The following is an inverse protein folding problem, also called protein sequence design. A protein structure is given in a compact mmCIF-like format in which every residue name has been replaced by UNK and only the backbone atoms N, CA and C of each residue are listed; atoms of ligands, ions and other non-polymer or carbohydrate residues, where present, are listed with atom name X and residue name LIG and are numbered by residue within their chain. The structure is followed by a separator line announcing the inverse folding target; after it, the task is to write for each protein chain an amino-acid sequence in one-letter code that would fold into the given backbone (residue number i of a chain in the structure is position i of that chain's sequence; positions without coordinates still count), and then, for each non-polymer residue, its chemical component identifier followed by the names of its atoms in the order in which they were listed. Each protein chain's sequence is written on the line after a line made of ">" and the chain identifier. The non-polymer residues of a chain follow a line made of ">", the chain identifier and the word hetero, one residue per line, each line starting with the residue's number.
data_IF_541731625818
#
_entry.id   IF_541731625818
#
_cell.length_a   1.000
_cell.length_b   1.000
_cell.length_c   1.000
_cell.angle_alpha   90.00
_cell.angle_beta   90.00
_cell.angle_gamma   90.00
#
_symmetry.space_group_name_H-M   'P 1'
#
loop_
_entity.id
_entity.type
_entity.pdbx_description
1 polymer ?
#
# COMPACT_ATOMS: atom_id res chain seq x y z
N UNK A 1 -11.48 55.97 18.54
CA UNK A 1 -11.75 54.73 19.46
C UNK A 1 -10.93 53.35 18.16
N UNK A 2 -9.55 52.90 18.97
CA UNK A 2 -8.78 52.21 18.48
C UNK A 2 -9.10 50.99 18.97
N UNK A 3 -9.76 49.81 17.73
CA UNK A 3 -9.86 48.76 18.22
C UNK A 3 -8.31 47.98 18.33
N UNK A 4 -7.73 47.83 19.81
CA UNK A 4 -6.88 47.23 20.26
C UNK A 4 -7.14 45.41 19.51
N UNK A 5 -5.99 44.61 19.38
CA UNK A 5 -6.27 43.47 18.84
C UNK A 5 -6.57 42.50 20.91
N UNK A 6 -7.57 41.85 21.08
CA UNK A 6 -7.56 40.99 21.84
C UNK A 6 -6.91 40.14 22.40
N UNK A 7 -6.47 40.31 23.83
CA UNK A 7 -5.65 39.09 24.76
C UNK A 7 -5.69 37.69 24.04
N UNK A 8 -6.99 37.30 23.91
CA UNK A 8 -7.49 36.32 22.98
C UNK A 8 -6.58 35.95 21.87
N UNK A 9 -6.48 37.08 20.96
CA UNK A 9 -6.09 36.57 19.50
C UNK A 9 -4.23 36.54 19.61
N UNK A 10 -3.37 37.00 20.97
CA UNK A 10 -2.06 37.36 21.82
C UNK A 10 -1.67 35.81 22.12
N UNK A 11 -2.81 35.35 22.73
CA UNK A 11 -2.47 33.76 23.72
C UNK A 11 -2.76 32.81 22.83
N UNK A 12 -3.09 32.49 21.90
CA UNK A 12 -3.26 31.25 21.20
C UNK A 12 -1.93 30.90 20.17
N UNK A 13 -0.59 31.21 20.03
CA UNK A 13 -0.55 30.75 21.86
C UNK A 13 1.48 30.42 21.08
N UNK A 14 2.38 31.24 21.73
CA UNK A 14 3.62 31.13 21.85
C UNK A 14 4.30 30.00 22.19
N UNK A 15 3.75 28.88 22.74
CA UNK A 15 4.30 27.74 23.18
C UNK A 15 3.75 26.59 21.74
N UNK A 16 2.69 27.38 21.36
CA UNK A 16 1.84 26.22 20.58
C UNK A 16 2.86 26.10 18.74
N UNK A 17 2.79 27.86 18.58
CA UNK A 17 3.75 27.74 17.57
C UNK A 17 4.80 27.02 16.93
N UNK A 18 6.41 27.22 18.20
CA UNK A 18 7.29 26.25 18.18
C UNK A 18 6.80 24.75 17.83
N UNK A 19 5.80 24.15 18.64
CA UNK A 19 5.44 23.01 19.09
C UNK A 19 4.77 22.34 17.71
N UNK A 20 4.24 23.19 17.04
CA UNK A 20 3.47 22.98 15.34
C UNK A 20 4.81 23.02 13.99
N UNK A 21 5.94 23.96 14.52
CA UNK A 21 6.59 23.70 13.81
C UNK A 21 7.49 22.60 13.86
N UNK A 22 8.25 22.35 15.35
CA UNK A 22 8.57 20.86 15.21
C UNK A 22 7.78 20.03 14.71
N UNK A 23 6.52 19.74 14.88
CA UNK A 23 5.66 18.75 13.81
C UNK A 23 5.83 19.02 12.73
N UNK A 24 5.65 19.91 12.09
CA UNK A 24 6.07 20.43 10.57
C UNK A 24 7.33 19.82 9.90
N UNK A 25 8.44 20.29 10.80
CA UNK A 25 9.86 19.87 10.46
C UNK A 25 9.97 17.96 10.05
N UNK A 26 9.48 17.65 11.38
CA UNK A 26 9.13 15.66 11.33
C UNK A 26 9.14 15.08 10.14
N UNK A 27 8.20 15.96 9.69
CA UNK A 27 7.09 15.57 8.11
C UNK A 27 8.27 16.49 7.27
N UNK A 28 8.73 16.97 7.23
CA UNK A 28 9.36 18.22 6.17
C UNK A 28 9.90 17.26 4.93
N UNK A 29 11.01 16.27 5.16
CA UNK A 29 11.41 15.69 4.09
C UNK A 29 10.82 15.00 2.83
N UNK A 30 9.36 14.83 3.22
CA UNK A 30 8.80 14.17 2.56
C UNK A 30 6.80 14.99 2.32
N UNK A 31 6.84 16.21 2.92
CA UNK A 31 5.60 16.42 2.66
C UNK A 31 6.28 18.08 1.92
N UNK A 32 6.07 18.49 0.95
CA UNK A 32 6.25 19.58 0.51
C UNK A 32 5.51 20.81 1.13
N UNK A 33 4.32 20.82 1.60
CA UNK A 33 3.74 22.15 1.79
C UNK A 33 4.39 22.22 3.36
N UNK A 34 4.99 21.08 3.98
CA UNK A 34 5.14 21.29 5.43
C UNK A 34 7.12 21.44 5.25
N UNK A 35 7.37 21.57 4.57
CA UNK A 35 8.73 22.11 3.80
C UNK A 35 8.66 23.51 4.00
N UNK A 36 7.64 23.86 2.88
CA UNK A 36 8.02 25.51 2.60
C UNK A 36 7.42 26.33 3.67
N UNK A 37 6.27 25.70 4.59
CA UNK A 37 6.20 26.39 6.11
C UNK A 37 7.27 26.36 6.95
N UNK A 38 7.69 25.27 7.27
CA UNK A 38 8.90 25.51 7.93
C UNK A 38 10.14 26.47 7.66
N UNK A 39 10.52 26.24 5.80
CA UNK A 39 11.25 27.47 5.20
C UNK A 39 11.11 29.19 5.46
N UNK A 40 9.61 29.00 5.47
CA UNK A 40 9.07 30.68 5.75
C UNK A 40 9.31 30.66 7.39
N UNK A 41 9.39 30.05 8.03
CA UNK A 41 9.19 30.56 9.34
C UNK A 41 10.59 30.52 9.63
N UNK A 42 11.60 29.98 9.03
CA UNK A 42 13.21 29.86 9.31
C UNK A 42 13.52 31.25 8.59
N UNK A 43 12.90 31.53 7.64
CA UNK A 43 13.65 32.84 7.16
C UNK A 43 13.07 33.83 7.72
N UNK A 44 11.48 34.24 8.31
CA UNK A 44 10.84 35.16 8.52
C UNK A 44 10.71 35.40 9.97
N UNK A 45 10.76 34.61 11.05
CA UNK A 45 10.21 34.08 12.30
C UNK A 45 8.68 34.55 12.18
N UNK A 46 8.01 34.13 11.54
CA UNK A 46 6.36 34.26 11.11
C UNK A 46 6.07 33.63 9.99
N UNK A 47 4.65 32.73 10.50
CA UNK A 47 3.85 32.25 9.95
C UNK A 47 2.25 33.01 9.55
N UNK A 48 1.37 33.33 8.67
CA UNK A 48 0.49 33.92 9.45
C UNK A 48 -0.73 33.18 9.68
N UNK A 49 -1.87 33.90 10.53
CA UNK A 49 -2.95 32.67 10.49
C UNK A 49 -3.77 31.39 9.85
N UNK A 50 -3.73 31.86 8.92
CA UNK A 50 -4.12 31.04 7.52
C UNK A 50 -3.14 29.81 7.39
N UNK A 51 -1.68 30.20 7.46
CA UNK A 51 -0.76 29.38 7.06
C UNK A 51 -0.74 28.07 8.27
N UNK A 52 -1.06 28.55 9.58
CA UNK A 52 -1.27 28.38 10.99
C UNK A 52 -2.63 26.97 11.30
N UNK A 53 -3.48 27.86 10.53
CA UNK A 53 -4.98 26.89 10.44
C UNK A 53 -4.83 25.39 9.39
N UNK A 54 -3.87 26.18 8.43
CA UNK A 54 -3.81 25.04 7.15
C UNK A 54 -3.10 23.41 7.76
N UNK A 55 -1.68 24.49 8.30
CA UNK A 55 -0.97 23.15 8.70
C UNK A 55 -1.66 22.30 9.90
N UNK A 56 -2.47 22.81 10.98
CA UNK A 56 -2.83 21.99 11.84
C UNK A 56 -4.31 21.25 11.25
N UNK A 57 -4.75 21.97 10.22
CA UNK A 57 -5.89 20.63 9.47
C UNK A 57 -5.42 19.84 8.87
N UNK A 58 -4.27 19.81 8.00
CA UNK A 58 -3.39 18.81 7.25
C UNK A 58 -3.00 17.87 8.58
N UNK A 59 -2.47 18.33 9.60
CA UNK A 59 -1.69 17.30 10.71
C UNK A 59 -2.97 16.42 11.20
N UNK A 60 -3.82 17.26 11.70
CA UNK A 60 -5.26 16.81 12.11
C UNK A 60 -5.63 15.58 11.05
N UNK A 61 -5.68 16.01 9.67
CA UNK A 61 -6.57 15.02 8.75
C UNK A 61 -4.94 13.83 8.89
N UNK A 62 -3.50 13.98 8.90
CA UNK A 62 -3.06 12.96 8.92
C UNK A 62 -3.41 11.93 9.91
N UNK A 63 -3.74 12.14 11.29
CA UNK A 63 -3.62 11.54 12.48
C UNK A 63 -5.38 10.58 12.06
N UNK A 64 -6.07 11.40 11.91
CA UNK A 64 -7.43 10.86 11.31
C UNK A 64 -7.08 9.49 10.32
N UNK A 65 -6.52 10.07 9.31
CA UNK A 65 -6.17 9.01 7.84
C UNK A 65 -5.35 7.83 8.88
N UNK A 66 -4.57 7.94 9.88
CA UNK A 66 -3.47 6.90 10.70
C UNK A 66 -4.48 6.31 11.27
N UNK A 67 -5.18 6.53 12.04
CA UNK A 67 -6.22 5.89 12.77
C UNK A 67 -7.06 5.13 12.12
N UNK A 68 -8.19 5.72 10.56
CA UNK A 68 -8.87 5.15 9.92
C UNK A 68 -7.68 3.91 9.19
N UNK A 69 -6.36 3.98 8.82
CA UNK A 69 -5.68 2.63 8.12
C UNK A 69 -5.46 1.39 9.44
N UNK A 70 -5.29 1.79 10.56
CA UNK A 70 -4.99 0.84 11.67
C UNK A 70 -6.04 0.25 11.92
N UNK A 71 -7.20 0.99 12.31
CA UNK A 71 -8.77 0.35 12.08
C UNK A 71 -8.80 -0.58 11.00
N UNK A 72 -8.66 -0.41 9.89
CA UNK A 72 -8.53 -1.20 8.84
C UNK A 72 -7.39 -2.27 8.25
N UNK A 73 -6.76 -2.24 9.64
CA UNK A 73 -5.64 -3.47 9.25
C UNK A 73 -6.47 -4.83 9.42
N UNK A 74 -6.33 -5.57 8.73
CA UNK A 74 -7.20 -6.99 8.56
C UNK A 74 -6.71 -7.94 9.22
N UNK A 75 -6.62 -8.03 10.32
CA UNK A 75 -5.82 -9.57 10.84
C UNK A 75 -5.99 -10.82 10.44
N UNK A 76 -5.69 -11.66 9.27
CA UNK A 76 -5.90 -12.28 8.79
C UNK A 76 -4.36 -12.44 8.83
N UNK A 77 -3.93 -14.49 9.11
CA UNK A 77 -3.06 -15.02 8.81
C UNK A 77 -2.70 -14.76 7.19
N UNK A 78 -1.27 -14.36 7.23
CA UNK A 78 -0.59 -14.25 5.88
C UNK A 78 0.52 -15.35 5.91
N UNK A 79 0.81 -15.63 6.22
CA UNK A 79 1.95 -16.73 6.35
C UNK A 79 2.16 -17.25 5.08
N UNK A 80 1.11 -18.44 4.72
CA UNK A 80 0.99 -18.95 3.11
C UNK A 80 1.20 -18.18 2.21
N UNK A 81 0.88 -16.85 2.30
CA UNK A 81 1.43 -15.97 1.05
C UNK A 81 3.32 -15.76 1.10
N UNK A 82 3.51 -15.10 2.79
CA UNK A 82 4.65 -15.29 2.53
C UNK A 82 6.03 -16.39 2.63
N UNK A 83 5.09 -17.29 2.74
CA UNK A 83 5.65 -18.75 2.24
C UNK A 83 6.04 -18.90 1.07
N UNK A 84 4.66 -18.74 0.48
CA UNK A 84 4.56 -18.88 -1.46
C UNK A 84 5.35 -18.33 -2.31
N UNK A 85 6.37 -17.10 -1.61
CA UNK A 85 7.06 -15.67 -2.39
C UNK A 85 8.48 -16.56 -1.58
N UNK A 86 8.46 -16.69 -0.11
CA UNK A 86 9.84 -17.30 -0.05
C UNK A 86 10.32 -18.40 -0.74
N UNK A 87 9.30 -19.54 -1.05
CA UNK A 87 9.51 -20.92 -2.02
C UNK A 87 10.11 -20.15 -3.27
N UNK A 88 9.18 -19.00 -3.54
CA UNK A 88 9.80 -18.64 -5.67
C UNK A 88 11.01 -18.31 -5.25
N UNK A 89 11.60 -17.31 -4.38
CA UNK A 89 12.65 -16.70 -4.11
C UNK A 89 14.14 -18.01 -3.59
N UNK A 90 13.68 -18.82 -2.95
CA UNK A 90 15.07 -19.77 -2.63
C UNK A 90 14.76 -20.73 -3.92
N UNK A 91 13.81 -21.11 -4.79
CA UNK A 91 13.64 -21.40 -5.92
C UNK A 91 14.35 -20.61 -7.13
N UNK A 92 15.43 -19.36 -6.64
CA UNK A 92 15.76 -18.27 -7.99
C UNK A 92 15.13 -17.56 -8.74
N UNK A 93 13.52 -17.30 -7.98
CA UNK A 93 13.21 -16.68 -9.24
C UNK A 93 13.00 -15.03 -7.99
N UNK A 94 13.87 -14.33 -9.46
CA UNK A 94 14.18 -12.99 -9.25
C UNK A 94 13.51 -12.30 -8.87
N UNK A 95 12.10 -12.29 -9.10
CA UNK A 95 10.52 -11.08 -9.23
C UNK A 95 9.03 -11.77 -9.61
N UNK A 96 9.43 -12.81 -8.63
CA UNK A 96 7.87 -13.59 -8.08
C UNK A 96 6.42 -12.62 -7.84
N UNK A 97 5.93 -13.22 -8.76
CA UNK A 97 4.16 -13.08 -9.04
C UNK A 97 2.96 -13.63 -8.64
N UNK A 98 2.19 -13.19 -8.49
CA UNK A 98 0.80 -14.32 -8.17
C UNK A 98 -0.24 -13.36 -8.38
N UNK A 99 -1.04 -13.95 -9.40
CA UNK A 99 -2.30 -12.96 -10.14
C UNK A 99 -3.58 -13.71 -9.67
N UNK A 100 -4.37 -13.21 -9.11
CA UNK A 100 -5.95 -14.52 -8.77
C UNK A 100 -6.88 -13.52 -8.98
N UNK A 101 -8.00 -13.38 -10.14
CA UNK A 101 -8.83 -12.50 -10.58
C UNK A 101 -8.00 -10.97 -11.00
N UNK A 102 -8.36 -9.73 -10.51
CA UNK A 102 -7.78 -8.62 -10.86
C UNK A 102 -6.62 -8.07 -9.52
N UNK A 103 -6.61 -8.98 -8.53
CA UNK A 103 -5.59 -8.90 -7.82
C UNK A 103 -4.15 -9.60 -8.21
N UNK A 104 -3.56 -8.50 -7.76
CA UNK A 104 -1.94 -8.65 -8.18
C UNK A 104 -1.39 -8.92 -6.88
N UNK A 105 -0.24 -9.78 -6.93
CA UNK A 105 0.74 -10.14 -5.97
C UNK A 105 2.10 -9.87 -6.42
N UNK A 106 3.06 -9.12 -5.68
CA UNK A 106 4.74 -8.91 -6.39
C UNK A 106 5.39 -8.10 -5.36
N UNK A 107 6.48 -8.56 -5.08
CA UNK A 107 7.89 -8.41 -4.16
C UNK A 107 7.90 -7.40 -4.69
N UNK A 108 8.12 -6.52 -3.68
CA UNK A 108 8.72 -5.00 -2.76
C UNK A 108 10.44 -5.03 -3.73
N UNK A 109 10.77 -4.18 -3.94
CA UNK A 109 12.38 -4.29 -4.66
C UNK A 109 12.91 -3.86 -3.75
N UNK A 110 14.77 -4.83 -3.77
CA UNK A 110 15.66 -4.55 -2.82
C UNK A 110 15.94 -3.27 -2.67
N UNK A 111 15.69 -1.87 -3.11
CA UNK A 111 16.08 -1.11 -3.29
C UNK A 111 14.82 0.22 -2.37
N UNK A 112 13.79 -0.50 -2.31
CA UNK A 112 12.64 0.22 -1.68
C UNK A 112 12.54 0.27 -0.23
N UNK A 113 12.23 1.37 0.09
CA UNK A 113 11.79 1.42 1.71
C UNK A 113 10.78 0.48 2.04
N UNK A 114 10.87 -0.48 1.21
CA UNK A 114 9.56 -1.65 2.09
C UNK A 114 9.82 -2.69 1.60
N UNK A 115 11.45 -2.78 1.55
CA UNK A 115 12.14 -4.32 1.25
C UNK A 115 11.40 -5.26 2.37
N UNK A 116 11.34 -6.31 1.00
CA UNK A 116 10.44 -7.86 2.14
C UNK A 116 9.22 -7.65 1.96
N UNK A 117 8.26 -6.33 1.72
CA UNK A 117 7.15 -6.64 1.48
C UNK A 117 6.40 -6.97 0.52
N UNK A 118 5.57 -7.66 0.07
CA UNK A 118 4.48 -8.33 -0.77
C UNK A 118 3.47 -7.01 -1.24
N UNK A 119 3.86 -6.30 -2.19
CA UNK A 119 2.72 -5.03 -2.45
C UNK A 119 1.17 -6.03 -3.59
N UNK A 120 0.38 -5.53 -3.17
CA UNK A 120 -1.03 -6.16 -3.18
C UNK A 120 -1.28 -5.22 -4.48
N UNK A 121 -2.12 -5.25 -5.39
CA UNK A 121 -2.64 -3.80 -6.76
C UNK A 121 -3.62 -4.74 -7.21
N UNK A 122 -3.99 -3.84 -7.86
CA UNK A 122 -5.55 -4.45 -8.50
C UNK A 122 -5.23 -3.72 -9.72
N UNK A 123 -5.82 -4.55 -10.55
CA UNK A 123 -5.94 -4.06 -11.93
C UNK A 123 -7.09 -3.84 -12.39
N UNK A 124 -6.86 -2.17 -12.69
CA UNK A 124 -8.40 -1.76 -13.11
C UNK A 124 -8.34 -0.95 -14.99
N UNK A 125 -9.07 -1.02 -15.35
CA UNK A 125 -9.07 -0.28 -16.72
C UNK A 125 -9.75 1.06 -16.73
N UNK A 126 -8.85 2.35 -17.37
CA UNK A 126 -9.66 2.99 -17.10
C UNK A 126 -10.30 3.83 -18.25
N UNK A 127 -11.00 4.76 -18.43
CA UNK A 127 -11.45 5.55 -19.33
C UNK A 127 -11.64 5.25 -20.63
N UNK A 128 -10.06 5.13 -20.78
CA UNK A 128 -9.63 5.25 -22.08
C UNK A 128 -9.29 4.02 -22.64
N UNK A 129 -9.71 2.74 -21.62
CA UNK A 129 -9.13 0.94 -22.06
C UNK A 129 -8.08 0.72 -21.52
N UNK A 130 -6.99 1.53 -21.22
CA UNK A 130 -5.99 1.26 -20.72
C UNK A 130 -5.82 0.26 -19.54
N UNK A 131 -5.18 -0.73 -19.32
CA UNK A 131 -4.87 -0.99 -17.86
C UNK A 131 -3.50 -0.71 -17.11
N UNK A 132 -4.43 0.37 -16.12
CA UNK A 132 -3.48 0.58 -15.04
C UNK A 132 -3.38 -0.68 -13.33
N UNK A 133 -2.39 -0.48 -12.83
CA UNK A 133 -2.39 -1.63 -11.23
C UNK A 133 -2.16 -0.44 -10.27
N UNK A 134 -3.39 -0.48 -9.90
CA UNK A 134 -3.59 0.77 -8.32
C UNK A 134 -3.13 -0.09 -7.54
N UNK A 135 -2.42 0.35 -6.25
CA UNK A 135 -1.69 0.15 -5.23
C UNK A 135 -2.89 -0.07 -4.44
N UNK A 136 -3.25 -0.86 -3.53
CA UNK A 136 -4.06 -1.38 -2.73
C UNK A 136 -3.92 -1.63 -1.15
N UNK A 137 -2.41 -1.75 -1.52
CA UNK A 137 -1.87 -2.22 0.01
C UNK A 137 -0.57 -3.30 -0.07
N UNK A 138 -0.25 -2.94 1.31
CA UNK A 138 1.29 -4.47 1.45
C UNK A 138 0.69 -5.57 2.66
N UNK A 139 1.64 -6.55 2.31
CA UNK A 139 1.41 -7.88 3.18
C UNK A 139 3.10 -7.52 3.95
N UNK A 140 3.10 -7.61 5.07
CA UNK A 140 4.82 -7.69 5.77
C UNK A 140 4.29 -7.99 7.44
N UNK A 141 5.43 -8.95 8.04
CA UNK A 141 4.71 -9.52 9.12
C UNK A 141 3.45 -9.94 9.47
N UNK A 142 3.32 -11.16 8.37
CA UNK A 142 2.04 -11.73 8.37
C UNK A 142 0.78 -11.03 8.42
N UNK A 143 0.71 -9.90 8.29
CA UNK A 143 -0.48 -9.19 7.85
C UNK A 143 -0.68 -8.79 6.45
N UNK A 144 -1.35 -8.12 6.37
CA UNK A 144 -2.20 -7.40 5.13
C UNK A 144 -2.58 -5.77 5.70
N UNK A 145 -2.08 -5.02 5.44
CA UNK A 145 -2.38 -3.54 5.49
C UNK A 145 -2.82 -2.84 4.12
N UNK A 146 -3.89 -2.68 3.92
CA UNK A 146 -4.61 -1.60 3.09
C UNK A 146 -4.36 -0.54 3.05
N UNK A 147 -4.90 0.35 1.85
CA UNK A 147 -4.99 1.62 1.77
C UNK A 147 -6.76 1.63 1.74
N UNK A 148 -6.86 3.12 2.70
CA UNK A 148 -8.42 3.72 2.53
C UNK A 148 -8.93 2.96 1.55
N UNK A 149 -8.04 3.16 0.03
CA UNK A 149 -9.37 3.23 -0.82
C UNK A 149 -9.31 1.61 -1.60
N UNK A 150 -8.67 0.91 -0.92
CA UNK A 150 -8.92 -0.83 -1.12
C UNK A 150 -10.21 -1.13 -0.88
N UNK A 151 -10.65 -1.72 -1.76
CA UNK A 151 -12.36 -2.15 -2.20
C UNK A 151 -12.30 -3.41 -1.47
N UNK A 152 -13.43 -3.92 -1.12
CA UNK A 152 -13.71 -5.13 -0.42
C UNK A 152 -13.50 -6.12 -1.43
N UNK A 153 -13.75 -6.28 -2.47
CA UNK A 153 -13.44 -7.53 -3.44
C UNK A 153 -11.74 -7.79 -3.40
N UNK A 154 -11.06 -6.47 -3.76
CA UNK A 154 -9.51 -7.07 -3.67
C UNK A 154 -9.11 -7.35 -1.98
N UNK A 155 -9.40 -7.12 -1.02
CA UNK A 155 -9.50 -7.73 0.44
C UNK A 155 -9.82 -8.86 0.21
N UNK A 156 -11.13 -9.29 -0.16
CA UNK A 156 -11.61 -10.80 0.05
C UNK A 156 -10.66 -11.52 -0.84
N UNK A 157 -10.08 -11.45 -2.50
CA UNK A 157 -9.48 -11.80 -2.89
C UNK A 157 -7.76 -12.21 -2.11
N UNK A 158 -7.67 -11.30 -1.09
CA UNK A 158 -5.85 -11.94 -0.49
C UNK A 158 -6.43 -12.39 0.71
N UNK A 159 -7.56 -12.46 1.13
CA UNK A 159 -7.96 -13.43 1.94
C UNK A 159 -8.04 -14.62 1.36
N UNK A 160 -8.78 -15.28 0.68
CA UNK A 160 -9.09 -16.41 -0.05
C UNK A 160 -7.26 -16.93 -0.56
N UNK A 161 -6.84 -16.12 -0.63
CA UNK A 161 -4.67 -16.58 -1.77
C UNK A 161 -4.59 -17.08 -0.11
N UNK A 162 -4.66 -15.83 0.84
CA UNK A 162 -3.79 -16.50 2.55
C UNK A 162 -4.36 -17.93 3.03
N UNK A 163 -5.71 -18.08 2.76
CA UNK A 163 -6.71 -19.21 2.92
C UNK A 163 -6.10 -20.17 2.13
N UNK A 164 -5.95 -20.72 0.65
CA UNK A 164 -5.50 -21.11 0.00
C UNK A 164 -5.04 -20.90 -1.27
N UNK A 165 -3.29 -20.73 -1.31
CA UNK A 165 -2.77 -19.99 -2.50
C UNK A 165 -2.66 -20.83 -3.56
N UNK A 166 -2.76 -22.18 -2.91
CA UNK A 166 -2.57 -23.81 -4.30
C UNK A 166 -4.22 -23.20 -4.85
N UNK A 167 -5.31 -23.64 -4.22
CA UNK A 167 -6.57 -23.64 -4.79
C UNK A 167 -7.29 -22.13 -5.46
N UNK A 168 -6.93 -21.00 -5.21
CA UNK A 168 -6.51 -19.61 -5.96
C UNK A 168 -5.68 -19.65 -6.91
N UNK A 169 -4.73 -20.22 -7.15
CA UNK A 169 -3.68 -20.10 -8.32
C UNK A 169 -4.95 -21.43 -9.91
N UNK A 170 -5.37 -22.56 -9.05
CA UNK A 170 -6.32 -23.35 -9.96
C UNK A 170 -7.34 -22.84 -10.52
N UNK A 171 -7.88 -22.16 -9.48
CA UNK A 171 -9.25 -21.01 -9.25
C UNK A 171 -8.93 -19.99 -10.89
N UNK A 172 -7.94 -19.29 -10.71
CA UNK A 172 -7.74 -18.19 -11.06
C UNK A 172 -7.42 -19.10 -12.67
N UNK A 173 -6.49 -19.78 -13.17
CA UNK A 173 -6.02 -20.57 -14.37
C UNK A 173 -6.87 -21.09 -15.39
N UNK A 174 -8.17 -21.40 -14.40
CA UNK A 174 -9.50 -22.16 -15.13
C UNK A 174 -10.69 -21.50 -15.61
N UNK A 175 -10.35 -20.06 -14.67
CA UNK A 175 -11.38 -18.99 -15.32
C UNK A 175 -10.42 -18.01 -16.12
N UNK A 176 -9.57 -17.86 -16.29
CA UNK A 176 -8.92 -16.98 -17.28
C UNK A 176 -8.08 -17.27 -18.13
N UNK A 177 -7.74 -18.85 -18.80
CA UNK A 177 -6.95 -19.60 -19.31
C UNK A 177 -5.17 -19.16 -19.05
N UNK A 178 -5.13 -18.36 -18.05
CA UNK A 178 -3.56 -18.34 -18.07
C UNK A 178 -3.14 -18.40 -16.40
N UNK A 179 -1.90 -18.90 -16.89
CA UNK A 179 -1.23 -19.21 -15.11
C UNK A 179 -1.23 -17.82 -13.77
N UNK A 180 -1.31 -18.44 -12.95
CA UNK A 180 -1.55 -17.55 -12.05
C UNK A 180 -0.20 -16.87 -11.54
N UNK A 181 1.14 -17.29 -11.81
CA UNK A 181 2.33 -16.91 -11.27
C UNK A 181 3.31 -16.26 -12.60
N UNK A 182 2.77 -16.49 -13.77
CA UNK A 182 3.74 -16.14 -14.88
C UNK A 182 2.93 -14.66 -16.52
N UNK A 183 1.37 -15.42 -15.81
CA UNK A 183 0.54 -14.55 -16.57
C UNK A 183 0.15 -15.00 -18.15
N UNK A 184 1.15 -16.17 -18.60
CA UNK A 184 1.24 -16.97 -20.00
C UNK A 184 -0.13 -17.80 -19.94
N UNK A 185 -0.09 -18.06 -21.18
CA UNK A 185 -1.95 -18.79 -21.93
C UNK A 185 -1.36 -20.03 -21.40
N UNK A 186 -2.24 -20.53 -20.95
CA UNK A 186 -2.66 -22.43 -20.58
C UNK A 186 -2.63 -22.74 -21.98
N UNK A 187 -1.68 -23.83 -22.72
CA UNK A 187 -1.66 -24.47 -23.65
C UNK A 187 -1.87 -25.88 -23.82
N UNK A 188 -0.77 -25.85 -22.59
CA UNK A 188 -1.18 -27.73 -22.45
C UNK A 188 -2.24 -28.31 -21.63
N UNK A 189 -2.67 -29.14 -22.07
CA UNK A 189 -3.72 -29.86 -21.85
C UNK A 189 -3.46 -30.23 -20.24
N UNK A 190 -2.38 -30.74 -19.91
CA UNK A 190 -1.99 -31.19 -18.45
C UNK A 190 -2.26 -29.53 -17.31
N UNK A 191 -0.96 -28.65 -18.41
CA UNK A 191 -1.62 -27.01 -17.30
C UNK A 191 -2.82 -26.68 -17.32
N UNK A 192 -3.74 -26.69 -18.16
CA UNK A 192 -4.96 -25.97 -18.28
C UNK A 192 -5.72 -26.88 -17.14
N UNK A 193 -5.71 -28.37 -17.09
CA UNK A 193 -6.01 -28.80 -16.29
C UNK A 193 -5.95 -28.78 -14.86
N UNK A 194 -4.60 -28.08 -14.58
CA UNK A 194 -4.23 -27.76 -13.02
C UNK A 194 -4.34 -26.24 -12.66
N UNK A 195 -4.79 -25.46 -13.91
CA UNK A 195 -4.25 -24.01 -13.84
C UNK A 195 -2.93 -22.98 -13.87
N UNK A 196 -2.10 -24.25 -14.06
CA UNK A 196 -1.19 -23.35 -13.79
C UNK A 196 0.35 -24.40 -14.86
N UNK A 197 1.28 -23.85 -15.30
CA UNK A 197 2.47 -24.64 -16.05
C UNK A 197 3.38 -25.17 -14.76
N UNK A 198 4.20 -26.48 -15.81
CA UNK A 198 4.95 -26.77 -15.00
C UNK A 198 6.10 -26.46 -14.28
N UNK A 199 6.78 -25.57 -14.68
CA UNK A 199 7.86 -24.46 -14.18
C UNK A 199 7.44 -23.94 -13.25
N UNK A 200 6.51 -23.44 -13.49
CA UNK A 200 5.92 -22.42 -12.45
C UNK A 200 5.27 -23.34 -11.08
N UNK A 201 4.90 -24.40 -10.78
CA UNK A 201 4.83 -25.11 -10.19
C UNK A 201 5.91 -25.69 -9.18
N UNK A 202 6.78 -26.07 -10.26
CA UNK A 202 8.52 -26.54 -9.25
C UNK A 202 9.22 -24.84 -8.90
N UNK A 203 8.75 -23.76 -9.07
CA UNK A 203 9.40 -22.73 -8.69
C UNK A 203 8.54 -22.22 -7.43
N UNK A 204 6.97 -22.28 -7.41
CA UNK A 204 6.14 -22.40 -6.49
C UNK A 204 5.89 -22.99 -5.48
N UNK A 205 6.03 -24.53 -5.46
CA UNK A 205 6.33 -25.46 -4.51
C UNK A 205 5.21 -26.49 -4.63
N UNK A 206 4.23 -26.36 -5.60
CA UNK A 206 3.31 -26.73 -5.87
C UNK A 206 3.05 -27.84 -6.84
N UNK A 207 2.19 -28.56 -6.24
CA UNK A 207 1.96 -30.40 -7.35
C UNK A 207 2.02 -29.63 -8.95
N UNK A 208 2.57 -30.54 -9.40
CA UNK A 208 2.29 -30.49 -11.30
C UNK A 208 1.91 -32.01 -12.12
#
# INVERSE_FOLDING_TARGET
>A
MSNNPTLGDVMKDLEYLPKLIEELENISSWNSFASSLVMQYKRKNFLSEKQISSAQNMLNKMVENKIKREGMKKSFDTTKIEQLFQTAISNGLKRPRFHCGNVILSLASEQSKNKGAIYVKHKAVNEYGHEDKNYVGKIMNKVFMPILKASQDAIDTVMAIAEDPLGSAIKHGKMSNHCSMCSKELTVDRSIKNGYGKKCAENYGFPY
#
